data_IF_050809059765
#
_entry.id   IF_050809059765
#
_cell.length_a   1.000
_cell.length_b   1.000
_cell.length_c   1.000
_cell.angle_alpha   90.00
_cell.angle_beta   90.00
_cell.angle_gamma   90.00
#
_symmetry.space_group_name_H-M   'P 1'
#
loop_
_entity.id
_entity.type
_entity.pdbx_description
1 polymer ?
#
# COMPACT_ATOMS: atom_id res chain seq x y z
N UNK A 1 0.75 -0.70 -7.35
CA UNK A 1 1.30 0.59 -7.37
C UNK A 1 2.60 1.14 -8.10
N UNK A 2 2.64 2.29 -8.16
CA UNK A 2 3.62 3.32 -9.29
C UNK A 2 4.31 4.37 -8.64
N UNK A 3 5.70 4.11 -7.84
CA UNK A 3 6.21 4.97 -7.15
C UNK A 3 6.80 6.07 -7.84
N UNK A 4 6.73 6.13 -9.29
CA UNK A 4 7.06 7.41 -10.06
C UNK A 4 6.20 8.30 -9.90
N UNK A 5 5.42 8.34 -9.56
CA UNK A 5 3.96 8.69 -9.90
C UNK A 5 3.56 9.59 -8.88
N UNK A 6 4.65 9.37 -7.72
CA UNK A 6 4.35 10.14 -6.34
C UNK A 6 4.26 11.45 -6.36
N UNK A 7 3.05 11.74 -5.97
CA UNK A 7 2.50 13.43 -5.73
C UNK A 7 2.77 14.11 -4.18
N UNK A 8 2.89 13.32 -3.12
CA UNK A 8 2.62 13.88 -2.00
C UNK A 8 4.17 13.83 -0.78
N UNK A 9 4.27 14.53 -0.51
CA UNK A 9 5.73 14.87 0.82
C UNK A 9 5.10 14.23 1.60
N UNK A 10 4.15 14.15 2.64
CA UNK A 10 3.48 14.10 3.59
C UNK A 10 3.88 12.39 3.61
N UNK A 11 4.88 12.21 5.21
CA UNK A 11 4.85 10.44 5.19
C UNK A 11 3.49 10.39 5.88
N UNK A 12 2.97 10.75 6.23
CA UNK A 12 1.74 10.51 7.45
C UNK A 12 0.33 10.05 6.17
N UNK A 13 0.54 10.89 5.16
CA UNK A 13 -0.49 11.01 3.79
C UNK A 13 -0.05 9.30 3.25
N UNK A 14 1.32 9.35 2.86
CA UNK A 14 1.95 8.03 2.27
C UNK A 14 1.58 6.60 3.22
N UNK A 15 1.65 6.78 4.53
CA UNK A 15 1.01 6.09 5.02
C UNK A 15 -0.31 5.22 5.15
N UNK A 16 -0.88 6.46 5.42
CA UNK A 16 -2.71 6.04 4.83
C UNK A 16 -3.39 6.13 3.65
N UNK A 17 -2.05 6.02 2.75
CA UNK A 17 -2.73 5.52 1.45
C UNK A 17 -2.03 4.58 1.43
N UNK A 18 -0.89 3.73 2.01
CA UNK A 18 -0.85 2.06 1.64
C UNK A 18 -1.51 1.50 2.86
N UNK A 19 -2.39 2.23 3.79
CA UNK A 19 -3.34 1.31 4.71
C UNK A 19 -4.23 1.28 3.85
N UNK A 20 -4.93 2.07 2.76
CA UNK A 20 -5.89 2.58 2.45
C UNK A 20 -5.90 1.02 1.04
N UNK A 21 -5.04 1.25 0.49
CA UNK A 21 -4.48 0.30 -0.62
C UNK A 21 -4.67 -0.98 0.08
N UNK A 22 -4.04 -1.45 1.21
CA UNK A 22 -4.08 -3.01 1.83
C UNK A 22 -5.24 -3.13 1.99
N UNK A 23 -6.50 -2.33 2.85
CA UNK A 23 -7.80 -2.32 3.34
C UNK A 23 -9.05 -3.31 2.34
N UNK A 24 -8.21 -2.46 0.84
CA UNK A 24 -9.24 -2.18 -0.28
C UNK A 24 -8.85 -3.41 -1.02
N UNK A 25 -7.69 -4.18 -1.14
CA UNK A 25 -7.01 -5.46 -1.22
C UNK A 25 -7.77 -6.39 -0.67
N UNK A 26 -7.81 -6.22 0.33
CA UNK A 26 -8.39 -7.83 1.32
C UNK A 26 -9.70 -7.85 1.53
N UNK A 27 -10.86 -6.44 0.80
CA UNK A 27 -11.73 -6.45 0.84
C UNK A 27 -12.17 -7.21 -0.99
N UNK A 28 -11.27 -6.84 -0.90
CA UNK A 28 -11.49 -7.29 -2.88
C UNK A 28 -11.05 -9.04 -2.93
N UNK A 29 -10.39 -9.80 -1.85
CA UNK A 29 -10.12 -10.97 -2.33
C UNK A 29 -10.74 -11.82 -1.86
N UNK A 30 -11.10 -13.10 -3.03
CA UNK A 30 -11.81 -14.25 -2.74
C UNK A 30 -11.75 -14.95 -1.33
N UNK A 31 -13.37 -15.31 -0.53
CA UNK A 31 -13.32 -15.68 0.33
C UNK A 31 -11.91 -16.72 0.67
N UNK A 32 -11.47 -17.39 0.36
CA UNK A 32 -10.51 -18.70 0.28
C UNK A 32 -9.03 -18.39 -0.13
N UNK A 33 -8.67 -17.16 -0.31
CA UNK A 33 -7.58 -16.43 -0.08
C UNK A 33 -7.50 -15.43 0.86
N UNK A 34 -5.90 -15.42 1.19
CA UNK A 34 -5.59 -14.30 2.43
C UNK A 34 -4.13 -13.35 1.92
N UNK A 35 -4.11 -14.00 0.53
CA UNK A 35 -2.32 -12.99 -0.33
C UNK A 35 -2.97 -12.57 -1.85
N UNK A 36 -2.31 -11.17 -1.42
CA UNK A 36 -2.27 -11.10 -3.01
C UNK A 36 -0.79 -10.51 -3.55
N UNK A 37 -0.93 -10.74 -4.90
CA UNK A 37 0.29 -10.46 -5.73
C UNK A 37 0.12 -8.79 -6.00
N UNK A 38 1.71 -8.50 -5.52
CA UNK A 38 1.79 -6.94 -5.14
C UNK A 38 2.83 -6.54 -6.47
N UNK A 39 2.16 -5.89 -7.50
CA UNK A 39 3.01 -5.41 -8.74
C UNK A 39 3.60 -4.06 -8.64
N UNK A 40 4.43 -3.32 -8.60
CA UNK A 40 5.55 -2.01 -8.27
C UNK A 40 6.20 -1.95 -9.53
N UNK A 41 5.06 -0.68 -10.25
CA UNK A 41 6.02 -0.25 -11.33
C UNK A 41 6.99 0.84 -11.09
N UNK A 42 8.04 0.41 -11.40
CA UNK A 42 9.07 1.26 -11.23
C UNK A 42 9.34 2.50 -12.51
N UNK A 43 8.66 2.48 -13.42
CA UNK A 43 8.49 3.21 -14.55
C UNK A 43 8.78 4.66 -14.05
N UNK A 44 9.70 6.37 -14.35
CA UNK A 44 10.13 6.87 -14.18
C UNK A 44 10.58 7.08 -12.26
N UNK A 45 10.21 5.97 -12.00
CA UNK A 45 10.96 5.86 -10.55
C UNK A 45 12.72 6.71 -10.32
N UNK A 46 12.89 7.71 -9.51
CA UNK A 46 13.91 8.43 -9.29
C UNK A 46 14.37 7.98 -7.87
N UNK A 47 15.50 7.41 -7.36
CA UNK A 47 15.75 7.16 -5.77
C UNK A 47 15.64 8.38 -5.35
N UNK A 48 16.06 9.65 -5.47
CA UNK A 48 16.15 10.76 -4.47
C UNK A 48 14.75 11.22 -4.16
N UNK A 49 13.54 10.38 -4.60
CA UNK A 49 12.67 10.53 -4.00
C UNK A 49 11.83 8.92 -2.74
N UNK A 50 13.16 8.29 -2.72
CA UNK A 50 13.56 7.65 -1.51
C UNK A 50 13.49 8.06 -0.14
N UNK A 51 12.55 8.37 0.86
CA UNK A 51 12.62 8.82 2.05
C UNK A 51 13.18 7.54 2.96
N UNK A 52 14.30 7.20 3.58
CA UNK A 52 14.35 6.39 4.82
C UNK A 52 13.26 6.19 5.94
N UNK A 53 12.70 7.25 6.58
CA UNK A 53 11.64 7.38 7.13
C UNK A 53 10.59 6.64 6.38
N UNK A 54 9.75 7.16 5.44
CA UNK A 54 8.65 6.10 5.07
C UNK A 54 8.66 4.99 4.60
N UNK A 55 10.12 4.53 4.34
CA UNK A 55 10.61 2.91 3.63
C UNK A 55 10.83 2.27 5.72
N UNK A 56 10.97 3.11 5.87
CA UNK A 56 11.24 1.93 7.75
C UNK A 56 9.28 2.34 8.02
N UNK A 57 8.68 2.55 8.32
CA UNK A 57 7.34 3.56 8.70
C UNK A 57 6.57 2.30 7.07
N UNK A 58 6.63 2.37 6.52
CA UNK A 58 6.28 1.18 5.57
C UNK A 58 6.36 -0.28 5.99
N UNK A 59 7.88 -0.70 6.70
CA UNK A 59 8.04 -1.66 6.88
C UNK A 59 7.28 -2.24 8.38
N UNK A 60 7.52 -1.22 9.53
CA UNK A 60 6.55 -1.47 10.09
C UNK A 60 5.19 -1.66 10.23
N UNK A 61 4.36 -0.96 9.37
CA UNK A 61 3.16 -0.98 8.97
C UNK A 61 2.74 -2.28 8.41
N UNK A 62 3.39 -2.76 7.43
CA UNK A 62 3.48 -4.30 6.85
C UNK A 62 3.59 -5.30 7.54
N UNK A 63 4.61 -5.31 8.80
CA UNK A 63 5.07 -6.51 9.47
C UNK A 63 4.35 -6.52 10.71
N UNK A 64 4.15 -5.23 11.05
CA UNK A 64 3.15 -5.30 12.61
C UNK A 64 1.40 -5.14 12.18
N UNK A 65 1.29 -4.85 10.75
CA UNK A 65 -0.40 -4.40 10.75
C UNK A 65 -1.10 -5.73 9.82
N UNK A 66 0.21 -5.97 8.91
CA UNK A 66 -0.42 -7.04 7.30
C UNK A 66 0.79 -8.10 7.61
N UNK A 67 0.69 -9.01 8.41
CA UNK A 67 1.50 -10.45 8.49
C UNK A 67 1.05 -11.12 7.29
N UNK A 68 2.28 -11.92 6.54
CA UNK A 68 1.97 -12.99 5.81
C UNK A 68 0.75 -12.41 4.48
N UNK A 69 0.46 -11.05 4.17
CA UNK A 69 -0.36 -11.10 3.19
C UNK A 69 0.13 -11.17 1.61
N UNK A 70 1.50 -11.21 1.81
CA UNK A 70 2.42 -10.86 0.12
C UNK A 70 2.52 -12.49 -0.19
N UNK A 71 1.80 -12.65 -1.25
CA UNK A 71 1.58 -13.86 -2.10
C UNK A 71 3.46 -14.02 -2.76
N UNK A 72 3.36 -12.91 -3.14
CA UNK A 72 4.68 -12.32 -4.78
C UNK A 72 4.55 -10.92 -4.69
N UNK A 73 5.78 -10.47 -4.98
CA UNK A 73 5.84 -8.75 -5.04
C UNK A 73 6.69 -9.02 -6.41
N UNK A 74 5.75 -7.88 -7.45
CA UNK A 74 6.65 -7.85 -9.02
C UNK A 74 7.45 -6.68 -8.97
N UNK A 75 8.46 -6.33 -8.96
CA UNK A 75 9.40 -5.07 -9.23
C UNK A 75 9.23 -5.29 -10.98
N UNK A 76 8.45 -4.18 -11.65
CA UNK A 76 8.16 -4.27 -12.90
C UNK A 76 9.13 -2.53 -13.34
N UNK A 77 10.16 -3.19 -14.43
CA UNK A 77 10.69 -2.34 -14.71
C UNK A 77 11.95 -1.21 -13.62
N UNK A 78 12.24 -2.19 -12.75
CA UNK A 78 13.17 -1.19 -11.92
C UNK A 78 14.53 -0.73 -12.59
N UNK A 79 14.61 0.40 -12.34
CA UNK A 79 16.10 0.75 -12.60
C UNK A 79 17.29 -0.09 -12.58
N UNK A 80 18.21 -0.55 -13.81
CA UNK A 80 19.11 -0.79 -13.73
C UNK A 80 19.70 -1.20 -13.08
N UNK A 81 20.21 0.20 -12.01
CA UNK A 81 20.91 0.25 -11.03
C UNK A 81 20.61 0.60 -9.33
N UNK A 82 18.85 -0.42 -9.82
CA UNK A 82 17.97 -0.56 -8.48
C UNK A 82 18.79 -1.49 -7.01
N UNK A 83 20.28 -2.32 -7.14
CA UNK A 83 20.89 -2.78 -6.29
C UNK A 83 21.13 -1.71 -4.82
N UNK A 84 20.90 -0.89 -5.01
CA UNK A 84 21.27 0.03 -3.41
C UNK A 84 20.24 0.47 -2.97
N UNK A 85 18.98 0.63 -3.72
CA UNK A 85 17.65 0.35 -2.95
C UNK A 85 17.38 -1.06 -2.66
N UNK A 86 17.58 -1.92 -3.23
CA UNK A 86 17.04 -3.60 -2.88
C UNK A 86 17.97 -3.72 -1.21
N UNK A 87 19.46 -3.39 -1.68
CA UNK A 87 20.23 -3.55 -0.31
C UNK A 87 19.81 -2.82 0.66
N UNK A 88 19.38 -1.55 0.94
CA UNK A 88 18.22 -0.65 1.90
C UNK A 88 17.16 -1.44 2.27
N UNK A 89 16.43 -1.62 1.16
CA UNK A 89 15.01 -2.64 1.96
C UNK A 89 14.97 -4.07 2.23
N UNK A 90 16.16 -4.83 2.14
CA UNK A 90 16.40 -6.09 2.35
C UNK A 90 16.75 -6.42 3.31
N UNK A 91 17.43 -5.88 4.38
CA UNK A 91 16.78 -6.19 5.89
C UNK A 91 15.79 -5.63 6.92
N UNK A 92 14.79 -4.74 6.17
CA UNK A 92 13.48 -4.74 6.45
C UNK A 92 12.84 -5.85 6.43
N UNK A 93 13.05 -6.77 5.46
CA UNK A 93 12.61 -8.29 5.02
C UNK A 93 12.91 -9.59 5.36
N UNK A 94 11.60 -9.65 6.25
CA UNK A 94 11.91 -11.65 6.53
C UNK A 94 12.82 -12.28 5.55
N UNK A 95 13.64 -13.34 5.60
CA UNK A 95 14.15 -14.26 5.00
C UNK A 95 13.11 -14.89 4.16
N UNK A 96 11.62 -14.80 4.69
CA UNK A 96 10.98 -15.99 3.41
C UNK A 96 10.11 -15.19 2.45
N UNK A 97 10.24 -13.79 3.14
CA UNK A 97 9.65 -12.58 1.76
C UNK A 97 11.01 -12.08 1.18
N UNK A 98 12.04 -12.05 1.16
CA UNK A 98 12.58 -11.68 -0.37
C UNK A 98 12.85 -12.84 -1.57
N UNK A 99 12.12 -13.98 -0.66
CA UNK A 99 12.39 -14.98 -2.00
C UNK A 99 10.68 -15.08 -2.60
N UNK A 100 9.53 -14.16 -2.50
CA UNK A 100 8.79 -13.98 -2.71
C UNK A 100 8.71 -12.61 -4.11
N UNK A 101 10.08 -12.35 -4.14
CA UNK A 101 10.15 -10.94 -4.66
C UNK A 101 10.37 -11.59 -6.11
N UNK A 102 10.19 -10.96 -7.56
CA UNK A 102 10.63 -11.15 -8.72
C UNK A 102 10.78 -9.79 -9.47
N UNK A 103 11.75 -9.53 -9.90
CA UNK A 103 12.07 -8.58 -11.22
C UNK A 103 11.68 -8.88 -12.76
N UNK A 104 10.82 -7.98 -12.86
CA UNK A 104 10.49 -7.76 -14.38
C UNK A 104 10.84 -6.86 -15.65
N UNK A 105 11.55 -7.21 -16.65
CA UNK A 105 12.15 -6.10 -17.57
C UNK A 105 11.05 -6.13 -18.45
N UNK A 106 10.29 -5.05 -19.14
CA UNK A 106 9.43 -5.16 -20.19
C UNK A 106 10.12 -5.40 -21.71
N UNK A 107 11.66 -5.51 -21.28
CA UNK A 107 13.03 -5.25 -22.68
C UNK A 107 13.26 -6.67 -22.76
N UNK A 108 13.14 -7.73 -21.70
CA UNK A 108 13.77 -9.06 -21.57
C UNK A 108 12.84 -10.04 -21.67
N UNK A 109 12.55 -10.52 -22.95
CA UNK A 109 11.54 -11.71 -23.15
C UNK A 109 11.40 -12.83 -21.95
N UNK A 110 12.49 -12.90 -21.30
CA UNK A 110 12.88 -13.97 -19.71
C UNK A 110 11.90 -14.01 -18.87
N UNK A 111 11.80 -12.72 -18.56
CA UNK A 111 11.69 -12.09 -17.52
C UNK A 111 10.03 -11.86 -17.84
N UNK A 112 9.93 -11.36 -18.93
CA UNK A 112 8.38 -11.04 -19.12
C UNK A 112 6.89 -12.03 -19.49
N UNK A 113 7.57 -13.33 -19.51
CA UNK A 113 6.51 -14.52 -19.59
C UNK A 113 5.99 -14.66 -17.98
N UNK A 114 7.07 -14.45 -17.17
CA UNK A 114 6.51 -14.24 -15.58
C UNK A 114 5.28 -13.63 -15.42
N UNK A 115 4.89 -12.35 -16.42
CA UNK A 115 3.98 -11.69 -16.26
C UNK A 115 2.71 -12.78 -17.20
N UNK A 116 2.97 -13.26 -18.57
CA UNK A 116 2.00 -13.97 -19.03
C UNK A 116 1.15 -15.36 -18.64
N UNK A 117 2.48 -16.06 -17.75
CA UNK A 117 2.25 -16.90 -17.24
C UNK A 117 1.49 -16.84 -15.12
N UNK A 118 1.37 -15.18 -14.68
CA UNK A 118 0.55 -14.95 -13.72
C UNK A 118 -0.91 -14.20 -14.16
N UNK A 119 -0.93 -13.73 -15.14
CA UNK A 119 -2.10 -12.95 -15.50
C UNK A 119 -2.88 -13.26 -16.83
N UNK A 120 -4.21 -13.46 -16.97
CA UNK A 120 -4.51 -13.18 -18.04
C UNK A 120 -3.87 -11.62 -18.70
N UNK A 121 -3.49 -12.27 -20.00
CA UNK A 121 -3.26 -11.04 -20.80
C UNK A 121 -3.78 -10.40 -21.63
N UNK A 122 -5.39 -10.74 -21.73
CA UNK A 122 -6.22 -9.47 -22.45
C UNK A 122 -7.01 -8.94 -21.51
N UNK A 123 -6.93 -9.30 -19.77
CA UNK A 123 -7.45 -8.34 -19.02
C UNK A 123 -6.46 -7.68 -18.20
N UNK A 124 -5.03 -7.73 -17.85
CA UNK A 124 -3.95 -7.03 -18.26
C UNK A 124 -3.73 -5.68 -18.92
N UNK A 125 -3.47 -4.55 -18.08
CA UNK A 125 -2.90 -3.36 -18.60
C UNK A 125 -1.70 -3.26 -19.30
N UNK A 126 -1.62 -2.81 -20.63
CA UNK A 126 -0.72 -2.34 -21.36
C UNK A 126 0.63 -2.02 -21.17
N UNK A 127 0.60 -1.16 -19.96
CA UNK A 127 1.78 -0.78 -19.44
C UNK A 127 2.74 -1.92 -19.11
N UNK A 128 1.99 -3.22 -18.01
CA UNK A 128 2.52 -4.28 -18.01
C UNK A 128 3.15 -5.14 -18.73
N UNK A 129 2.37 -5.03 -20.17
CA UNK A 129 2.63 -5.84 -21.51
C UNK A 129 1.41 -6.57 -21.53
N UNK A 130 0.44 -6.64 -21.29
CA UNK A 130 -1.27 -7.07 -21.83
C UNK A 130 -1.72 -6.29 -22.65
N UNK A 131 -2.93 -6.59 -22.92
CA UNK A 131 -3.53 -6.19 -24.07
C UNK A 131 -5.16 -5.12 -23.90
N UNK A 132 -4.99 -5.10 -22.89
CA UNK A 132 -5.98 -4.02 -22.38
C UNK A 132 -5.31 -2.96 -21.77
N UNK A 133 -5.67 -1.79 -23.22
CA UNK A 133 -5.23 -0.71 -23.53
C UNK A 133 -6.25 0.47 -22.76
N UNK A 134 -7.16 0.09 -21.57
CA UNK A 134 -7.52 0.87 -20.89
C UNK A 134 -7.08 2.08 -20.37
N UNK A 135 -6.32 3.33 -20.66
CA UNK A 135 -5.81 4.16 -19.84
C UNK A 135 -6.37 4.41 -18.15
N UNK A 136 -5.59 4.70 -17.66
CA UNK A 136 -6.02 5.10 -15.92
C UNK A 136 -6.75 6.30 -15.84
N UNK A 137 -8.12 6.18 -15.66
CA UNK A 137 -8.75 7.18 -15.53
C UNK A 137 -9.44 7.52 -14.06
N UNK A 138 -8.87 8.61 -13.05
CA UNK A 138 -9.24 8.82 -12.32
C UNK A 138 -10.79 9.21 -11.32
N UNK A 139 -11.40 9.18 -12.32
CA UNK A 139 -13.06 9.40 -12.16
C UNK A 139 -13.61 8.11 -11.78
N UNK A 140 -13.24 7.14 -12.81
CA UNK A 140 -13.70 5.69 -12.82
C UNK A 140 -13.08 5.22 -11.37
N UNK A 141 -11.60 5.16 -11.42
CA UNK A 141 -10.91 4.97 -9.88
C UNK A 141 -11.52 5.43 -8.75
N UNK A 142 -11.82 6.78 -8.63
CA UNK A 142 -12.64 7.59 -7.71
C UNK A 142 -14.09 7.07 -7.47
N UNK A 143 -14.97 6.44 -8.71
CA UNK A 143 -16.30 5.87 -8.44
C UNK A 143 -15.73 4.24 -7.40
N UNK A 144 -14.86 3.87 -8.70
CA UNK A 144 -14.71 2.34 -7.46
C UNK A 144 -14.57 2.52 -6.44
N UNK A 145 -13.73 3.16 -6.21
CA UNK A 145 -12.93 3.66 -4.44
C UNK A 145 -14.05 3.79 -3.66
N UNK A 146 -15.01 5.13 -3.97
CA UNK A 146 -16.24 5.20 -3.24
C UNK A 146 -17.35 4.23 -2.91
N UNK A 147 -16.99 3.17 -4.16
CA UNK A 147 -18.23 2.15 -3.73
C UNK A 147 -17.51 0.68 -2.78
N UNK A 148 -16.07 0.73 -2.75
CA UNK A 148 -15.63 -0.15 -1.72
C UNK A 148 -15.75 0.85 -0.64
N UNK A 149 -15.90 1.82 -0.26
CA UNK A 149 -15.59 2.69 1.07
C UNK A 149 -17.17 2.27 1.85
N UNK A 150 -18.24 1.61 0.79
CA UNK A 150 -19.65 1.52 1.13
C UNK A 150 -19.59 0.25 1.67
N UNK A 151 -18.74 -0.76 1.33
CA UNK A 151 -18.59 -1.89 1.45
C UNK A 151 -18.16 -2.16 2.62
N UNK A 152 -16.42 -1.33 2.97
CA UNK A 152 -15.86 -1.72 4.15
C UNK A 152 -16.53 -1.47 5.37
N UNK A 153 -17.65 -1.09 6.09
CA UNK A 153 -18.34 -0.92 7.31
C UNK A 153 -18.73 -2.33 7.68
N UNK A 154 -18.87 -3.22 6.71
CA UNK A 154 -19.94 -4.58 6.71
C UNK A 154 -18.82 -5.33 7.12
N UNK A 155 -17.62 -5.09 6.40
CA UNK A 155 -16.80 -5.87 6.43
C UNK A 155 -16.04 -6.21 8.21
N UNK A 156 -15.70 -4.70 8.26
CA UNK A 156 -15.20 -4.99 9.88
C UNK A 156 -16.34 -5.17 11.14
N UNK A 157 -17.69 -4.82 10.63
CA UNK A 157 -18.83 -5.73 11.17
C UNK A 157 -18.85 -7.13 11.34
N UNK A 158 -18.41 -8.05 10.34
CA UNK A 158 -18.32 -9.14 10.35
C UNK A 158 -17.03 -9.84 11.26
N UNK A 159 -16.02 -9.27 11.00
CA UNK A 159 -14.74 -9.52 12.03
C UNK A 159 -14.95 -9.41 13.01
N UNK A 160 -15.92 -8.28 13.79
CA UNK A 160 -16.22 -7.96 15.94
C UNK A 160 -17.23 -8.94 15.69
N UNK A 161 -18.32 -9.40 14.77
CA UNK A 161 -19.36 -10.11 15.52
C UNK A 161 -18.54 -11.74 15.52
N UNK A 162 -17.45 -11.82 14.30
CA UNK A 162 -16.51 -13.19 14.36
C UNK A 162 -15.76 -13.18 15.91
N UNK A 163 -15.72 -12.46 16.33
CA UNK A 163 -14.47 -11.88 17.59
C UNK A 163 -15.18 -12.39 18.97
N UNK A 164 -16.93 -12.42 18.76
CA UNK A 164 -17.53 -12.68 20.22
C UNK A 164 -17.31 -13.58 20.93
N UNK A 165 -16.71 -15.25 20.28
CA UNK A 165 -17.28 -16.50 20.61
C UNK A 165 -15.59 -16.92 21.14
N UNK A 166 -15.37 -16.07 22.45
CA UNK A 166 -14.23 -17.10 22.98
C UNK A 166 -14.34 -15.80 24.50
N UNK A 167 -15.47 -16.61 25.21
CA UNK A 167 -15.33 -15.85 26.74
C UNK A 167 -14.24 -16.84 27.11
N UNK A 168 -13.69 -16.35 28.09
CA UNK A 168 -13.15 -17.12 29.56
C UNK A 168 -13.26 -16.03 30.64
N UNK A 169 -13.78 -15.91 31.63
CA UNK A 169 -14.06 -15.88 32.54
C UNK A 169 -13.38 -14.62 33.30
N UNK A 170 -14.49 -13.16 33.45
CA UNK A 170 -14.19 -12.32 34.00
C UNK A 170 -13.16 -12.21 35.33
N UNK A 171 -11.98 -11.36 35.71
CA UNK A 171 -11.73 -11.09 37.12
C UNK A 171 -11.18 -9.58 36.66
N UNK A 172 -12.18 -9.19 37.10
CA UNK A 172 -11.60 -7.51 37.37
C UNK A 172 -10.29 -7.46 38.20
N UNK A 173 -9.89 -6.44 38.30
CA UNK A 173 -9.27 -5.42 39.28
C UNK A 173 -9.62 -4.19 38.97
N UNK A 174 -10.18 -3.57 39.92
CA UNK A 174 -10.64 -1.96 40.65
C UNK A 174 -9.47 -1.36 40.35
N UNK A 175 -9.25 -0.17 39.70
CA UNK A 175 -8.37 1.00 40.20
C UNK A 175 -8.75 2.32 39.73
N UNK A 176 -9.10 3.40 40.24
CA UNK A 176 -10.06 4.49 40.29
C UNK A 176 -9.15 5.83 39.12
N UNK A 177 -10.44 6.44 38.91
CA UNK A 177 -10.50 7.76 38.73
C UNK A 177 -9.44 8.65 38.59
N UNK A 178 -8.51 9.34 37.72
CA UNK A 178 -7.95 10.27 37.71
C UNK A 178 -8.04 11.23 36.22
N UNK A 179 -9.01 12.33 36.53
CA UNK A 179 -8.58 13.62 35.99
C UNK A 179 -7.48 14.58 35.81
N UNK A 180 -7.25 14.88 34.28
CA UNK A 180 -6.91 16.32 34.43
C UNK A 180 -6.22 16.44 32.97
N UNK A 181 -7.50 17.45 32.18
CA UNK A 181 -6.65 18.30 31.00
C UNK A 181 -6.57 17.82 29.40
N UNK A 182 -7.32 18.04 28.51
CA UNK A 182 -8.19 19.11 27.71
C UNK A 182 -6.15 19.91 27.30
N UNK A 183 -5.83 19.92 26.08
CA UNK A 183 -4.91 20.50 24.95
C UNK A 183 -5.86 20.60 23.77
N UNK A 184 -6.12 21.87 23.52
CA UNK A 184 -7.27 21.82 21.90
C UNK A 184 -6.00 22.47 21.32
N UNK A 185 -6.53 22.06 19.62
CA UNK A 185 -6.09 22.21 18.27
C UNK A 185 -6.24 23.67 18.10
N UNK A 186 -4.91 24.47 17.33
CA UNK A 186 -5.00 25.21 16.70
C UNK A 186 -4.74 25.48 15.50
N UNK A 187 -5.41 25.83 14.85
CA UNK A 187 -5.46 25.98 13.34
C UNK A 187 -4.23 27.01 12.46
N UNK A 188 -3.10 27.07 12.01
CA UNK A 188 -2.54 27.63 10.89
C UNK A 188 -3.02 28.40 10.18
N UNK A 189 -2.47 29.90 10.15
CA UNK A 189 -2.99 30.96 9.49
C UNK A 189 -2.63 30.98 7.87
N UNK A 190 -3.29 30.86 7.12
CA UNK A 190 -3.61 31.70 5.88
C UNK A 190 -2.25 32.60 6.00
N UNK A 191 -1.57 32.78 4.85
CA UNK A 191 -0.82 33.62 4.19
C UNK A 191 -1.82 33.88 2.92
N UNK A 192 -2.46 35.04 2.57
CA UNK A 192 -2.71 35.69 1.43
C UNK A 192 -1.41 36.55 0.93
N UNK A 193 -1.56 36.57 -0.57
CA UNK A 193 -0.57 37.38 -0.95
C UNK A 193 -0.01 38.87 -0.95
N UNK A 194 0.53 39.40 -1.26
CA UNK A 194 1.25 40.36 -1.57
C UNK A 194 1.95 41.27 -2.58
N UNK A 195 1.04 41.24 -3.51
CA UNK A 195 2.19 41.45 -4.99
C UNK A 195 2.65 43.00 -4.68
N UNK A 196 3.77 43.39 -5.34
CA UNK A 196 4.53 44.56 -5.32
C UNK A 196 5.45 44.92 -6.61
N UNK A 197 5.03 45.39 -7.73
CA UNK A 197 5.86 45.67 -8.91
C UNK A 197 7.19 46.80 -8.58
N UNK A 198 8.50 45.49 -8.99
CA UNK A 198 8.86 46.61 -9.97
C UNK A 198 10.56 45.94 -10.38
#
# INVERSE_FOLDING_TARGET
MRPGCQNTKSTKGQIRYLVYCMENAILNLPPDQEQMVWVIDFQEFNLSNISLKVTKETADVLQNHYPERLALAILYNPPKFFEPFWMMAKPFLEPKTYKKVKFVYSDDNGTKKIMEDLFNVDELDCAFGGNNQVSFNIDDYAARMREDDKRMPLLWKRSNSSSSDKQLPATTPDVSLGKSASDSDEPEKEIDGQVRNN
#
